data_IF_209374528834
#
_entry.id   IF_209374528834
#
_cell.length_a   1.000
_cell.length_b   1.000
_cell.length_c   1.000
_cell.angle_alpha   90.00
_cell.angle_beta   90.00
_cell.angle_gamma   90.00
#
_symmetry.space_group_name_H-M   'P 1'
#
loop_
_entity.id
_entity.type
_entity.pdbx_description
1 polymer ?
#
# COMPACT_ATOMS: atom_id res chain seq x y z
N UNK A 1 -1.44 6.53 11.99
CA UNK A 1 -0.68 5.74 11.44
C UNK A 1 -0.28 4.04 11.91
N UNK A 2 -1.07 3.00 11.66
CA UNK A 2 -1.34 2.09 11.87
C UNK A 2 -0.83 0.97 11.33
N UNK A 3 0.18 -0.15 11.90
CA UNK A 3 1.25 -0.89 11.50
C UNK A 3 0.02 -1.81 10.49
N UNK A 4 0.85 -2.35 9.62
CA UNK A 4 0.03 -3.69 8.95
C UNK A 4 1.20 -5.04 8.89
N UNK A 5 2.28 -5.27 8.22
CA UNK A 5 3.46 -5.59 8.14
C UNK A 5 4.68 -5.71 7.98
N UNK A 6 5.75 -6.27 8.33
CA UNK A 6 7.66 -6.36 7.83
C UNK A 6 7.85 -7.24 6.42
N UNK A 7 8.62 -6.43 5.79
CA UNK A 7 8.80 -6.93 4.55
C UNK A 7 10.22 -7.02 4.87
N UNK A 8 11.13 -8.05 4.47
CA UNK A 8 12.69 -8.58 4.21
C UNK A 8 13.15 -8.37 3.04
N UNK A 9 13.71 -7.38 2.86
CA UNK A 9 14.68 -7.60 1.68
C UNK A 9 16.06 -8.28 2.34
N UNK A 10 16.80 -8.20 1.20
CA UNK A 10 18.18 -8.83 1.20
C UNK A 10 19.22 -8.39 2.79
N UNK A 11 18.79 -7.62 2.97
CA UNK A 11 19.90 -6.72 4.57
C UNK A 11 18.94 -6.11 5.13
N UNK A 12 17.42 -5.71 4.48
CA UNK A 12 16.91 -4.29 5.56
C UNK A 12 15.38 -4.70 5.57
N UNK A 13 15.01 -4.77 6.72
CA UNK A 13 13.50 -4.98 7.15
C UNK A 13 12.90 -3.70 6.88
N UNK A 14 11.89 -3.72 6.41
CA UNK A 14 11.06 -2.60 6.47
C UNK A 14 10.05 -3.10 7.28
N UNK A 15 9.47 -1.96 7.61
CA UNK A 15 8.04 -2.33 8.88
C UNK A 15 7.28 -1.20 7.99
N UNK A 16 6.04 -1.91 7.42
CA UNK A 16 4.83 -0.87 6.60
C UNK A 16 3.84 -1.12 7.66
N UNK A 17 3.49 0.83 7.58
CA UNK A 17 2.32 1.14 8.11
C UNK A 17 1.50 1.73 7.16
N UNK A 18 0.26 1.88 6.93
CA UNK A 18 -0.75 2.47 6.59
C UNK A 18 -1.04 4.22 7.35
N UNK A 19 -0.94 4.81 6.46
CA UNK A 19 -1.20 6.67 7.27
C UNK A 19 -2.19 6.98 6.16
N UNK A 20 -3.24 7.55 6.70
CA UNK A 20 -4.25 8.56 6.62
C UNK A 20 -3.58 9.72 6.04
N UNK A 21 -3.75 10.41 4.72
CA UNK A 21 -3.48 12.13 4.07
C UNK A 21 -4.67 12.28 4.25
N UNK A 22 -4.77 13.57 4.18
CA UNK A 22 -6.30 14.79 3.84
C UNK A 22 -6.18 14.46 2.65
N UNK A 23 -7.37 14.69 1.54
CA UNK A 23 -7.79 14.59 0.52
C UNK A 23 -7.28 15.82 -0.30
N UNK A 24 -7.27 16.56 0.39
CA UNK A 24 -6.84 17.97 -0.13
C UNK A 24 -5.17 18.44 -0.41
N UNK A 25 -4.34 17.44 -0.12
CA UNK A 25 -2.98 17.29 0.24
C UNK A 25 -2.08 17.40 -1.23
N UNK A 26 -1.63 18.09 -1.46
CA UNK A 26 -0.72 18.48 -2.89
C UNK A 26 0.69 17.67 -2.70
N UNK A 27 1.16 16.43 -3.41
CA UNK A 27 2.21 15.83 -3.18
C UNK A 27 3.73 16.82 -3.84
N UNK A 28 4.54 17.02 -3.04
CA UNK A 28 5.52 18.18 -3.27
C UNK A 28 6.61 17.71 -3.24
N UNK A 29 7.56 17.76 -4.31
CA UNK A 29 8.59 17.57 -4.09
C UNK A 29 9.94 18.62 -3.38
N UNK A 30 10.68 18.06 -2.40
CA UNK A 30 11.65 19.07 -1.53
C UNK A 30 12.89 18.37 -1.40
N UNK A 31 14.03 18.79 -1.12
CA UNK A 31 15.36 18.71 -0.55
C UNK A 31 15.66 17.15 -2.01
N UNK A 32 15.68 16.35 -1.53
CA UNK A 32 16.64 15.10 -2.09
C UNK A 32 15.42 14.18 -3.47
N UNK A 33 14.32 15.47 -3.34
CA UNK A 33 13.41 14.71 -4.46
C UNK A 33 13.27 15.66 -5.22
N UNK A 34 13.48 15.19 -6.39
CA UNK A 34 12.99 15.93 -8.18
C UNK A 34 11.68 15.87 -8.32
N UNK A 35 10.79 14.96 -8.21
CA UNK A 35 9.42 15.11 -8.58
C UNK A 35 8.99 14.14 -7.89
N UNK A 36 7.62 14.79 -7.28
CA UNK A 36 6.93 13.87 -6.00
C UNK A 36 4.94 13.82 -7.07
N UNK A 37 4.66 13.31 -7.02
CA UNK A 37 3.14 12.94 -7.65
C UNK A 37 2.28 11.62 -6.13
N UNK A 38 1.49 11.43 -6.59
CA UNK A 38 0.50 10.28 -5.73
C UNK A 38 0.39 9.68 -7.22
N UNK A 39 0.17 8.56 -7.21
CA UNK A 39 0.09 7.52 -7.61
C UNK A 39 -1.18 6.29 -7.23
N UNK A 40 -1.80 5.88 -7.72
CA UNK A 40 -2.81 4.53 -7.85
C UNK A 40 -1.68 3.54 -7.23
N UNK A 41 -1.97 2.71 -6.03
CA UNK A 41 -1.19 1.36 -6.27
C UNK A 41 -0.58 0.06 -7.35
N UNK A 42 -1.61 -0.09 -8.08
CA UNK A 42 -1.93 -0.84 -9.74
C UNK A 42 -1.15 -0.19 -10.09
N UNK A 43 -0.35 1.25 -10.53
CA UNK A 43 0.84 1.55 -11.28
C UNK A 43 2.16 1.34 -10.87
N UNK A 44 2.14 1.16 -9.78
CA UNK A 44 3.49 1.04 -8.93
C UNK A 44 4.60 0.04 -9.34
N UNK A 45 3.61 -0.94 -9.65
CA UNK A 45 4.68 -2.46 -10.60
C UNK A 45 4.78 -1.87 -12.30
N UNK A 46 4.42 -0.98 -12.35
CA UNK A 46 5.05 0.11 -13.74
C UNK A 46 5.68 0.61 -13.66
N UNK A 47 6.51 1.37 -12.50
CA UNK A 47 7.40 2.48 -12.51
C UNK A 47 8.91 1.84 -12.42
N UNK A 48 9.64 2.98 -12.29
CA UNK A 48 10.89 2.38 -12.10
C UNK A 48 11.21 1.96 -10.38
N UNK A 49 10.72 1.15 -9.89
CA UNK A 49 10.98 1.26 -8.40
C UNK A 49 11.62 0.18 -7.77
N UNK A 50 11.97 0.22 -6.63
CA UNK A 50 12.79 -0.90 -6.14
C UNK A 50 12.18 -2.15 -5.86
N UNK A 51 12.74 -3.00 -5.81
CA UNK A 51 12.44 -4.64 -5.82
C UNK A 51 11.80 -4.67 -4.21
N UNK A 52 11.94 -4.02 -3.10
CA UNK A 52 11.29 -3.98 -1.90
C UNK A 52 9.99 -3.08 -2.34
N UNK A 53 10.15 -2.04 -3.27
CA UNK A 53 9.20 -1.70 -2.64
C UNK A 53 8.03 -1.99 -4.00
N UNK A 54 8.20 -2.18 -4.59
CA UNK A 54 6.91 -3.24 -5.55
C UNK A 54 6.68 -4.39 -4.93
N UNK A 55 7.53 -5.10 -4.18
CA UNK A 55 7.11 -6.27 -3.28
C UNK A 55 6.23 -5.88 -1.78
N UNK A 56 6.32 -4.53 -1.68
CA UNK A 56 5.59 -4.14 -0.10
C UNK A 56 4.21 -4.13 -1.11
N UNK A 57 4.13 -3.42 -2.27
CA UNK A 57 2.79 -2.91 -2.91
C UNK A 57 2.15 -4.20 -3.20
N UNK A 58 2.89 -4.87 -4.06
CA UNK A 58 2.20 -6.48 -4.08
C UNK A 58 1.19 -6.83 -3.06
N UNK A 59 1.93 -7.19 -2.10
CA UNK A 59 1.42 -7.60 -0.93
C UNK A 59 0.53 -6.83 -0.11
N UNK A 60 0.17 -5.55 -0.38
CA UNK A 60 -0.68 -4.62 0.34
C UNK A 60 -1.42 -5.04 -0.72
N UNK A 61 -1.76 -5.15 -1.78
CA UNK A 61 -2.94 -5.24 -2.84
C UNK A 61 -3.86 -6.33 -2.68
N UNK A 62 -2.86 -7.43 -2.42
CA UNK A 62 -3.29 -9.06 -2.27
C UNK A 62 -4.20 -9.12 -0.36
N UNK A 63 -3.84 -8.10 0.09
CA UNK A 63 -4.09 -8.31 1.74
C UNK A 63 -5.56 -7.46 1.55
N UNK A 64 -5.46 -6.48 0.75
CA UNK A 64 -6.69 -5.25 0.25
C UNK A 64 -7.86 -6.44 -0.65
N UNK A 65 -7.54 -6.74 -1.37
CA UNK A 65 -8.21 -7.89 -1.96
C UNK A 65 -8.90 -8.95 -1.43
N UNK A 66 -8.01 -9.53 -0.41
CA UNK A 66 -8.28 -10.75 0.45
C UNK A 66 -9.29 -9.93 2.07
N UNK A 67 -9.52 -8.90 1.84
CA UNK A 67 -10.37 -8.50 2.89
C UNK A 67 -11.48 -8.07 2.38
N UNK A 68 -11.69 -7.23 1.19
CA UNK A 68 -12.61 -7.06 0.66
C UNK A 68 -13.77 -8.48 -0.07
N UNK A 69 -12.92 -9.38 -0.22
CA UNK A 69 -13.78 -10.44 -0.32
C UNK A 69 -14.09 -11.51 0.56
N UNK A 70 -13.65 -11.18 1.68
CA UNK A 70 -13.85 -11.92 2.94
C UNK A 70 -14.92 -11.44 3.75
N UNK A 71 -15.20 -9.41 3.58
CA UNK A 71 -16.26 -9.23 3.85
C UNK A 71 -17.36 -9.23 3.13
N UNK A 72 -17.40 -9.82 1.56
CA UNK A 72 -18.31 -9.64 1.05
C UNK A 72 -19.24 -11.33 1.45
N UNK A 73 -18.49 -12.21 1.79
CA UNK A 73 -18.98 -13.59 3.22
C UNK A 73 -19.72 -13.33 4.27
N UNK A 74 -19.46 -12.18 4.78
CA UNK A 74 -19.98 -12.04 6.60
C UNK A 74 -21.72 -11.43 6.15
N UNK A 75 -22.08 -10.63 5.15
CA UNK A 75 -23.20 -10.75 4.64
C UNK A 75 -24.43 -11.69 4.32
N UNK A 76 -23.76 -13.15 4.13
CA UNK A 76 -24.95 -13.81 3.80
C UNK A 76 -25.27 -14.79 4.57
N UNK A 77 -24.64 -14.32 6.11
CA UNK A 77 -25.14 -15.62 7.27
C UNK A 77 -25.79 -14.71 7.91
N UNK A 78 -25.93 -13.98 7.84
CA UNK A 78 -27.34 -12.46 8.71
C UNK A 78 -29.09 -12.76 8.36
N UNK A 79 -29.00 -13.45 7.03
CA UNK A 79 -30.14 -14.14 6.87
C UNK A 79 -31.10 -15.24 6.76
N UNK A 80 -31.43 -15.87 8.21
CA UNK A 80 -31.98 -16.98 8.68
C UNK A 80 -32.45 -16.44 9.95
#
# INVERSE_FOLDING_TARGET
>A
MTYLFQFSGFNTLHYVFFADVAYESVAQASNEITRCKWFPPVKIGTLSASVPTRGIVELFLGRVVAAEHGGLQQMSEQVE
#
